data_IF_258506958840
#
_entry.id   IF_258506958840
#
_cell.length_a   1.000
_cell.length_b   1.000
_cell.length_c   1.000
_cell.angle_alpha   90.00
_cell.angle_beta   90.00
_cell.angle_gamma   90.00
#
_symmetry.space_group_name_H-M   'P 1'
#
loop_
_entity.id
_entity.type
_entity.pdbx_description
1 polymer ?
#
# COMPACT_ATOMS: atom_id res chain seq x y z
N UNK A 1 -23.27 39.03 5.21
CA UNK A 1 -22.55 38.16 6.49
C UNK A 1 -24.23 37.40 7.37
N UNK A 2 -23.95 36.17 7.28
CA UNK A 2 -25.07 35.16 8.21
C UNK A 2 -24.45 34.06 8.01
N UNK A 3 -23.78 33.24 8.52
CA UNK A 3 -23.38 31.78 8.40
C UNK A 3 -24.69 30.98 9.60
N UNK A 4 -25.45 30.22 8.74
CA UNK A 4 -27.02 29.24 9.42
C UNK A 4 -25.76 28.41 10.65
N UNK A 5 -25.86 28.86 11.67
CA UNK A 5 -25.68 27.39 12.88
C UNK A 5 -26.51 25.97 12.59
N UNK A 6 -25.57 24.91 12.45
CA UNK A 6 -25.75 23.89 12.29
C UNK A 6 -26.84 23.48 13.84
N UNK A 7 -27.35 23.14 13.74
CA UNK A 7 -28.42 22.50 15.32
C UNK A 7 -27.66 21.24 15.79
N UNK A 8 -26.84 21.76 16.95
CA UNK A 8 -26.26 20.32 17.91
C UNK A 8 -26.82 19.12 18.28
N UNK A 9 -28.37 19.22 17.77
CA UNK A 9 -29.72 18.09 18.63
C UNK A 9 -29.44 17.10 17.64
N UNK A 10 -29.35 17.32 16.62
CA UNK A 10 -29.79 16.36 15.85
C UNK A 10 -28.58 15.18 16.14
N UNK A 11 -29.11 13.72 16.33
CA UNK A 11 -28.67 12.36 16.28
C UNK A 11 -27.78 12.50 14.84
N UNK A 12 -26.42 11.80 14.98
CA UNK A 12 -26.23 11.37 14.04
C UNK A 12 -26.51 10.24 13.46
N UNK A 13 -26.97 9.69 12.03
CA UNK A 13 -26.97 8.92 12.33
C UNK A 13 -26.06 7.50 12.54
N UNK A 14 -26.38 6.68 13.56
CA UNK A 14 -25.53 5.13 13.93
C UNK A 14 -24.74 4.63 12.60
N UNK A 15 -23.79 4.88 12.41
CA UNK A 15 -22.72 3.86 11.18
C UNK A 15 -23.72 2.79 11.49
N UNK A 16 -24.58 2.13 11.20
CA UNK A 16 -24.72 0.48 11.31
C UNK A 16 -23.57 -0.29 10.92
N UNK A 17 -23.47 -1.59 11.45
CA UNK A 17 -22.07 -2.19 11.18
C UNK A 17 -22.27 -2.96 9.56
N UNK A 18 -21.19 -2.29 9.05
CA UNK A 18 -21.26 -2.77 7.57
C UNK A 18 -21.08 -4.23 7.64
N UNK A 19 -22.30 -5.13 7.20
CA UNK A 19 -22.82 -6.31 6.65
C UNK A 19 -21.78 -7.13 5.60
N UNK A 20 -20.69 -7.93 5.79
CA UNK A 20 -20.17 -8.25 5.04
C UNK A 20 -20.20 -8.80 3.84
N UNK A 21 -20.41 -7.81 2.96
CA UNK A 21 -20.33 -7.32 1.86
C UNK A 21 -19.20 -8.24 0.86
N UNK A 22 -19.68 -9.16 0.03
CA UNK A 22 -19.06 -9.78 -1.12
C UNK A 22 -17.70 -8.62 -1.81
N UNK A 23 -16.55 -9.29 -1.70
CA UNK A 23 -15.63 -8.29 -2.21
C UNK A 23 -16.05 -7.42 -3.12
N UNK A 24 -15.66 -6.25 -3.45
CA UNK A 24 -16.66 -5.78 -4.85
C UNK A 24 -15.79 -5.81 -5.78
N UNK A 25 -15.74 -6.11 -7.30
CA UNK A 25 -14.46 -6.53 -8.04
C UNK A 25 -13.53 -5.25 -8.11
N UNK A 26 -13.82 -4.44 -7.87
CA UNK A 26 -12.64 -3.18 -8.39
C UNK A 26 -11.45 -3.61 -6.71
N UNK A 27 -11.74 -4.37 -5.79
CA UNK A 27 -11.59 -4.28 -4.26
C UNK A 27 -10.86 -5.39 -4.34
N UNK A 28 -11.11 -6.71 -4.88
CA UNK A 28 -10.16 -7.89 -5.85
C UNK A 28 -9.93 -7.49 -6.80
N UNK A 29 -10.15 -6.56 -7.59
CA UNK A 29 -8.54 -6.12 -8.62
C UNK A 29 -7.59 -5.33 -7.81
N UNK A 30 -7.85 -4.25 -6.73
CA UNK A 30 -6.80 -3.57 -6.31
C UNK A 30 -5.69 -4.83 -5.23
N UNK A 31 -6.92 -5.91 -4.46
CA UNK A 31 -6.07 -6.53 -3.90
C UNK A 31 -4.99 -7.63 -4.47
N UNK A 32 -5.29 -7.93 -5.64
CA UNK A 32 -4.34 -8.84 -6.54
C UNK A 32 -3.54 -7.47 -6.92
N UNK A 33 -3.36 -6.68 -7.18
CA UNK A 33 -2.23 -5.73 -7.57
C UNK A 33 -1.56 -5.39 -6.20
N UNK A 34 -1.93 -5.11 -5.04
CA UNK A 34 -1.27 -5.66 -3.80
C UNK A 34 -0.33 -6.63 -3.36
N UNK A 35 -1.32 -7.79 -4.18
CA UNK A 35 -0.13 -9.14 -3.73
C UNK A 35 0.47 -9.27 -4.98
N UNK A 36 0.69 -8.83 -6.37
CA UNK A 36 1.40 -9.02 -7.32
C UNK A 36 2.70 -7.99 -7.04
N UNK A 37 2.39 -6.83 -6.42
CA UNK A 37 3.39 -6.55 -5.57
C UNK A 37 4.47 -6.83 -4.85
N UNK A 38 4.11 -7.25 -3.78
CA UNK A 38 4.80 -7.91 -2.88
C UNK A 38 5.40 -9.25 -3.60
N UNK A 39 4.53 -10.07 -4.18
CA UNK A 39 5.45 -11.36 -5.40
C UNK A 39 6.61 -10.48 -6.04
N UNK A 40 6.83 -9.12 -6.74
CA UNK A 40 7.73 -8.33 -7.63
C UNK A 40 8.59 -8.43 -6.40
N UNK A 41 8.80 -7.49 -5.30
CA UNK A 41 9.15 -7.39 -4.48
C UNK A 41 10.24 -8.76 -4.03
N UNK A 42 9.12 -9.68 -3.09
CA UNK A 42 10.01 -11.16 -2.90
C UNK A 42 10.99 -11.32 -4.27
N UNK A 43 10.34 -11.30 -5.54
CA UNK A 43 11.15 -12.01 -6.77
C UNK A 43 12.67 -11.41 -6.93
N UNK A 44 13.00 -10.15 -6.18
CA UNK A 44 14.11 -9.43 -6.42
C UNK A 44 14.27 -8.68 -7.77
N UNK A 45 13.27 -8.90 -8.19
CA UNK A 45 13.00 -7.82 -9.75
C UNK A 45 12.57 -6.81 -9.80
N UNK A 46 13.88 -5.85 -10.00
CA UNK A 46 13.29 -4.25 -9.68
C UNK A 46 12.46 -3.86 -10.81
N UNK A 47 12.59 -4.62 -12.26
CA UNK A 47 11.91 -4.12 -13.14
C UNK A 47 10.18 -4.47 -13.03
N UNK A 48 10.46 -5.25 -12.33
CA UNK A 48 8.85 -6.52 -11.99
C UNK A 48 8.63 -5.65 -10.89
N UNK A 49 9.01 -5.20 -10.15
CA UNK A 49 8.37 -4.46 -8.88
C UNK A 49 7.86 -3.03 -9.36
N UNK A 50 8.95 -2.31 -10.29
CA UNK A 50 8.57 -0.84 -10.79
C UNK A 50 7.09 -0.89 -11.62
N UNK A 51 7.19 -2.18 -12.75
CA UNK A 51 5.87 -1.98 -12.82
C UNK A 51 4.37 -2.33 -12.05
N UNK A 52 4.45 -2.70 -10.85
CA UNK A 52 3.41 -2.81 -9.92
C UNK A 52 3.25 -1.27 -9.68
N UNK A 53 3.69 -0.52 -10.40
CA UNK A 53 3.51 1.14 -9.54
C UNK A 53 2.57 2.12 -10.50
N UNK A 54 2.10 3.14 -9.86
CA UNK A 54 1.49 3.95 -10.46
C UNK A 54 2.82 5.20 -10.50
N UNK A 55 3.01 5.55 -11.07
CA UNK A 55 3.69 7.01 -11.69
C UNK A 55 3.29 8.64 -11.57
N UNK A 56 3.52 9.27 -10.77
CA UNK A 56 4.49 9.53 -9.45
C UNK A 56 4.52 8.88 -8.77
N UNK A 57 5.23 8.43 -8.35
CA UNK A 57 5.39 7.60 -6.67
C UNK A 57 5.35 8.03 -5.89
N UNK A 58 4.66 8.35 -4.59
CA UNK A 58 5.30 8.06 -3.40
C UNK A 58 5.36 7.62 -2.13
N UNK A 59 6.67 7.29 -1.63
CA UNK A 59 6.79 7.01 -0.33
C UNK A 59 7.16 8.35 0.81
N UNK A 60 5.80 7.63 1.93
CA UNK A 60 6.29 8.48 2.69
C UNK A 60 7.27 7.51 3.97
N UNK A 61 8.20 7.85 4.68
CA UNK A 61 9.02 6.93 5.67
C UNK A 61 10.31 8.10 6.64
N UNK A 62 10.56 7.59 8.03
CA UNK A 62 11.23 8.48 8.70
C UNK A 62 11.25 9.63 8.58
N UNK A 63 10.26 10.32 8.41
CA UNK A 63 10.42 11.85 8.85
C UNK A 63 10.47 12.38 7.33
N UNK A 64 10.20 11.68 6.19
CA UNK A 64 10.56 12.33 4.76
C UNK A 64 9.67 11.61 3.89
N UNK A 65 10.17 12.29 2.64
CA UNK A 65 8.87 12.12 1.54
C UNK A 65 9.57 11.68 0.45
N UNK A 66 9.25 10.87 -0.26
CA UNK A 66 10.47 10.63 -1.88
C UNK A 66 9.63 10.49 -2.86
N UNK A 67 9.42 10.90 -4.12
CA UNK A 67 8.99 10.72 -4.98
C UNK A 67 9.81 10.24 -5.75
N UNK A 68 8.98 9.13 -6.81
CA UNK A 68 9.81 8.56 -8.23
C UNK A 68 8.75 9.44 -9.56
N UNK A 69 9.73 9.68 -10.54
CA UNK A 69 8.45 10.52 -11.25
C UNK A 69 8.24 9.47 -12.44
N UNK A 70 9.08 8.36 -12.37
CA UNK A 70 9.13 7.25 -13.15
C UNK A 70 9.78 6.19 -12.93
N UNK A 71 9.54 5.17 -14.25
CA UNK A 71 9.94 3.57 -13.67
C UNK A 71 11.63 3.85 -13.45
N UNK A 72 12.59 4.32 -14.60
CA UNK A 72 13.88 4.35 -14.52
C UNK A 72 14.34 4.73 -12.76
N UNK A 73 13.71 6.22 -13.04
CA UNK A 73 14.23 6.78 -11.33
C UNK A 73 13.88 6.12 -10.30
N UNK A 74 12.59 5.14 -10.55
CA UNK A 74 12.46 3.92 -9.36
C UNK A 74 13.76 2.85 -9.11
N UNK A 75 13.76 2.66 -10.57
CA UNK A 75 14.80 0.97 -10.30
C UNK A 75 16.27 1.86 -9.81
N UNK A 76 16.84 2.89 -10.62
CA UNK A 76 17.86 3.10 -10.12
C UNK A 76 17.70 3.64 -8.93
N UNK A 77 17.16 4.56 -8.11
CA UNK A 77 17.19 4.83 -6.60
C UNK A 77 17.01 3.61 -5.85
N UNK A 78 16.15 2.26 -5.89
CA UNK A 78 15.73 1.73 -5.29
C UNK A 78 16.87 0.27 -5.25
N UNK A 79 17.94 0.25 -6.49
CA UNK A 79 18.81 -0.59 -6.56
C UNK A 79 19.57 -0.42 -5.21
N UNK A 80 20.09 0.29 -4.41
CA UNK A 80 20.48 0.25 -2.96
C UNK A 80 20.18 -0.53 -1.74
N UNK A 81 18.67 0.18 -1.88
CA UNK A 81 17.92 -0.22 -1.02
C UNK A 81 17.44 -1.45 -0.96
N UNK A 82 17.30 -2.42 -2.04
CA UNK A 82 16.90 -3.54 -2.29
C UNK A 82 18.12 -4.33 -2.14
N UNK A 83 19.64 -4.23 -2.50
CA UNK A 83 20.85 -4.32 -1.89
C UNK A 83 21.31 -4.80 -0.72
N UNK A 84 21.05 -3.36 0.15
CA UNK A 84 20.28 -3.73 1.96
C UNK A 84 19.73 -4.52 2.71
N UNK A 85 18.50 -4.42 1.88
CA UNK A 85 17.85 -5.53 2.23
C UNK A 85 18.07 -6.69 2.23
N UNK A 86 18.32 -7.34 1.26
CA UNK A 86 19.24 -8.57 0.98
C UNK A 86 20.28 -8.87 1.98
N UNK A 87 21.43 -7.71 2.17
CA UNK A 87 22.63 -8.39 3.11
C UNK A 87 22.35 -8.12 4.42
N UNK A 88 21.00 -7.80 4.95
CA UNK A 88 20.34 -7.61 6.48
C UNK A 88 19.57 -9.61 6.67
N UNK A 89 20.36 -10.17 5.49
CA UNK A 89 19.60 -11.65 5.58
C UNK A 89 18.07 -11.73 5.00
N UNK A 90 17.27 -10.63 4.84
CA UNK A 90 15.81 -10.95 4.41
C UNK A 90 15.77 -11.61 2.91
N UNK A 91 15.16 -12.82 3.29
CA UNK A 91 14.69 -13.90 1.60
C UNK A 91 13.36 -13.36 1.71
N UNK A 92 12.48 -13.15 2.36
CA UNK A 92 10.77 -12.92 1.86
C UNK A 92 10.11 -11.84 2.49
N UNK A 93 8.62 -11.66 2.31
CA UNK A 93 7.78 -10.75 3.02
C UNK A 93 6.44 -11.49 3.00
N UNK A 94 5.71 -11.38 3.72
CA UNK A 94 4.12 -11.94 3.78
C UNK A 94 3.45 -10.69 4.54
N UNK A 95 2.19 -10.49 3.90
CA UNK A 95 0.95 -10.01 4.60
C UNK A 95 0.79 -10.76 5.75
N UNK A 96 0.55 -9.92 7.10
CA UNK A 96 0.42 -10.54 8.29
C UNK A 96 -1.79 -9.69 8.20
N UNK A 97 -1.60 -8.84 7.61
CA UNK A 97 -3.25 -8.71 7.32
C UNK A 97 -3.26 -7.32 5.77
N UNK A 98 -4.54 -7.39 5.38
CA UNK A 98 -4.77 -6.44 4.30
C UNK A 98 -6.51 -6.28 4.60
N UNK A 99 -6.36 -4.56 5.11
CA UNK A 99 -7.74 -4.01 5.11
C UNK A 99 -8.15 -2.97 4.15
N UNK A 100 -9.02 -3.55 3.29
CA UNK A 100 -9.34 -2.37 2.69
C UNK A 100 -10.36 -0.89 2.70
N UNK A 101 -9.98 -0.28 3.83
CA UNK A 101 -10.91 0.02 4.43
C UNK A 101 -11.60 1.53 3.65
N UNK A 102 -10.73 2.02 2.61
CA UNK A 102 -11.80 2.87 2.05
C UNK A 102 -11.93 2.29 0.33
N UNK A 103 -12.71 2.58 -0.63
CA UNK A 103 -12.80 2.13 -2.12
C UNK A 103 -13.83 2.68 -2.92
N UNK A 104 -13.73 2.71 -3.96
CA UNK A 104 -14.36 3.26 -5.18
C UNK A 104 -13.19 2.73 -6.35
N UNK A 105 -14.07 2.43 -7.51
CA UNK A 105 -13.88 1.79 -8.49
C UNK A 105 -12.74 1.90 -9.21
N UNK A 106 -11.85 3.20 -8.94
CA UNK A 106 -10.93 3.66 -9.32
C UNK A 106 -9.64 3.93 -8.25
N UNK A 107 -10.21 3.81 -7.07
CA UNK A 107 -8.86 3.92 -6.24
C UNK A 107 -9.43 2.99 -4.65
N UNK A 108 -8.73 2.79 -4.11
CA UNK A 108 -8.79 1.79 -2.76
C UNK A 108 -7.46 2.45 -1.80
N UNK A 109 -7.70 2.37 -0.83
CA UNK A 109 -7.02 2.26 0.78
C UNK A 109 -6.73 1.08 1.39
N UNK A 110 -6.15 0.99 1.29
CA UNK A 110 -5.83 -0.46 2.18
C UNK A 110 -4.42 -0.04 3.25
N UNK A 111 -5.23 -0.36 4.80
CA UNK A 111 -4.24 -1.25 5.61
C UNK A 111 -3.58 -2.02 5.46
N UNK A 112 -2.59 -1.57 5.81
CA UNK A 112 -1.66 -3.07 5.58
C UNK A 112 -0.55 -3.46 6.98
N UNK A 113 -0.61 -4.79 7.14
CA UNK A 113 0.66 -5.27 8.13
C UNK A 113 1.23 -6.46 7.46
N UNK A 114 2.71 -5.76 7.47
CA UNK A 114 3.31 -7.29 6.88
C UNK A 114 4.40 -7.17 7.22
N UNK A 115 5.40 -8.66 7.33
CA UNK A 115 6.19 -8.98 8.23
C UNK A 115 6.96 -9.33 6.84
N UNK A 116 8.47 -9.13 7.54
CA UNK A 116 9.91 -9.66 6.58
C UNK A 116 10.08 -11.05 7.22
N UNK A 117 11.04 -11.86 6.70
CA UNK A 117 11.66 -13.57 7.10
C UNK A 117 13.30 -13.75 6.47
N UNK A 118 13.38 -14.35 6.98
CA UNK A 118 14.81 -14.38 6.78
C UNK A 118 14.97 -16.41 6.32
N UNK A 119 15.89 -16.56 5.52
CA UNK A 119 16.48 -17.69 5.13
C UNK A 119 15.89 -18.67 5.65
N UNK A 120 15.71 -18.96 7.26
CA UNK A 120 15.39 -20.03 7.80
C UNK A 120 14.14 -19.95 8.11
N UNK A 121 13.08 -18.71 7.30
CA UNK A 121 11.63 -18.55 7.43
C UNK A 121 11.40 -17.71 8.80
N UNK A 122 11.94 -17.45 10.02
CA UNK A 122 11.77 -16.69 10.93
C UNK A 122 11.76 -15.61 10.78
N UNK A 123 10.43 -14.81 11.71
CA UNK A 123 10.32 -13.67 10.82
C UNK A 123 10.75 -12.55 12.00
N UNK A 124 11.42 -11.33 11.03
CA UNK A 124 13.17 -10.57 11.17
C UNK A 124 12.33 -9.09 11.70
N UNK A 125 10.77 -8.57 11.34
CA UNK A 125 10.10 -7.68 11.35
C UNK A 125 8.87 -7.48 10.93
N UNK A 126 8.24 -6.91 11.34
CA UNK A 126 7.18 -7.09 11.23
C UNK A 126 6.39 -5.25 11.14
N UNK A 127 5.83 -4.72 10.25
CA UNK A 127 5.96 -2.96 9.59
C UNK A 127 4.29 -2.54 9.46
N UNK A 128 3.61 -1.58 9.41
CA UNK A 128 2.31 -1.26 9.62
C UNK A 128 2.52 -0.13 8.29
N UNK A 129 1.45 0.14 7.14
CA UNK A 129 1.60 0.78 6.46
C UNK A 129 0.25 1.24 6.07
N UNK A 130 0.22 2.05 5.12
CA UNK A 130 -0.92 2.36 4.40
C UNK A 130 -0.83 2.24 3.01
N UNK A 131 -1.22 2.02 1.85
CA UNK A 131 -1.31 1.99 0.63
C UNK A 131 -2.11 2.69 -0.34
N UNK A 132 -1.91 3.52 -0.59
CA UNK A 132 -2.68 3.59 -2.21
C UNK A 132 -2.81 3.04 -3.30
N UNK A 133 -3.80 2.50 -3.47
CA UNK A 133 -3.66 1.88 -5.08
C UNK A 133 -4.84 2.77 -5.55
N UNK A 134 -4.41 2.49 -7.03
CA UNK A 134 -4.96 3.20 -8.44
C UNK A 134 -5.43 2.49 -9.80
N UNK A 135 -7.02 2.68 -9.80
CA UNK A 135 -6.81 2.20 -11.26
C UNK A 135 -6.44 3.28 -12.16
N UNK A 136 -6.01 3.29 -13.19
CA UNK A 136 -5.63 4.14 -14.27
C UNK A 136 -5.21 3.13 -16.07
N UNK A 137 -5.94 3.44 -16.94
CA UNK A 137 -6.15 3.04 -18.05
C UNK A 137 -6.09 1.35 -18.22
N UNK A 138 -7.67 1.25 -17.41
CA UNK A 138 -7.85 -0.33 -16.63
C UNK A 138 -6.34 -1.08 -16.17
N UNK A 139 -5.44 -0.20 -15.38
CA UNK A 139 -4.57 -0.87 -14.73
C UNK A 139 -4.40 -0.54 -13.32
N UNK A 140 -4.59 -1.73 -12.16
CA UNK A 140 -4.45 -1.17 -10.72
C UNK A 140 -2.91 -1.35 -10.00
N UNK A 141 -2.50 -0.97 -9.58
CA UNK A 141 -0.96 0.02 -9.36
C UNK A 141 -0.90 0.31 -8.12
N UNK A 142 -0.06 0.65 -7.93
CA UNK A 142 0.66 0.98 -6.35
C UNK A 142 0.85 2.22 -6.41
N UNK A 143 -0.15 3.98 -6.33
CA UNK A 143 0.91 5.03 -6.04
C UNK A 143 1.12 5.30 -4.75
N UNK A 144 0.99 5.15 -3.80
CA UNK A 144 1.46 5.67 -2.52
C UNK A 144 1.78 4.44 -1.36
N UNK A 145 3.02 4.47 -0.72
CA UNK A 145 3.48 4.30 0.46
C UNK A 145 3.33 4.74 1.55
N UNK A 146 2.64 4.70 2.51
CA UNK A 146 2.97 5.44 3.89
C UNK A 146 3.33 4.62 4.90
N UNK A 147 4.73 4.95 5.57
CA UNK A 147 4.65 4.00 6.50
C UNK A 147 4.01 4.02 8.25
N UNK A 148 3.85 3.64 8.54
CA UNK A 148 3.45 3.95 10.44
C UNK A 148 5.06 3.24 11.09
N UNK A 149 5.31 4.32 11.75
CA UNK A 149 5.71 3.75 12.99
C UNK A 149 5.61 4.60 14.56
N UNK A 150 5.70 3.93 15.58
CA UNK A 150 5.11 4.45 16.61
C UNK A 150 6.40 4.71 17.46
#
# INVERSE_FOLDING_TARGET
MAQAGQDPSRPHPALEPAVSAEPRAHEAAARAALDAFLDALNSRDLAAWAETLHYPHVRVHEGAVTVWEDEAGYVERSTPELAQLVDSGWTRSSWESVELSQSSPDQVHALVRFARHDASGARTGSFDSVYVLTRRDDRWGVLARIGFSV
#
